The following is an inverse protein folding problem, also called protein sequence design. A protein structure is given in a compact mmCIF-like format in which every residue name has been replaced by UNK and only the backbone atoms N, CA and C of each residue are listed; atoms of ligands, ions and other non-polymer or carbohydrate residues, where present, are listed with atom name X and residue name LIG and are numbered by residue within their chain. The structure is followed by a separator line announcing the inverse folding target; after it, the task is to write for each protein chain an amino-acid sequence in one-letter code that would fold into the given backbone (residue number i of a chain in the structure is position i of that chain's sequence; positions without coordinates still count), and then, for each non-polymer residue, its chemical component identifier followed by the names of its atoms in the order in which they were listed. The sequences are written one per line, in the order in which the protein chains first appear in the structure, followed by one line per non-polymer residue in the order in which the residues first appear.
data_IF_855734720258
#
_entry.id   IF_855734720258
#
_cell.length_a   1.000
_cell.length_b   1.000
_cell.length_c   1.000
_cell.angle_alpha   90.00
_cell.angle_beta   90.00
_cell.angle_gamma   90.00
#
_symmetry.space_group_name_H-M   'P 1'
#
loop_
_entity.id
_entity.type
_entity.pdbx_description
1 polymer ?
#
# COMPACT_ATOMS: atom_id res chain seq x y z
N UNK A 1 -9.30 56.48 -56.70
CA UNK A 1 -9.88 57.28 -55.41
C UNK A 1 -9.74 56.48 -54.41
N UNK A 2 -8.70 56.45 -53.68
CA UNK A 2 -8.64 56.33 -51.88
C UNK A 2 -9.00 54.62 -51.47
N UNK A 3 -7.90 53.67 -51.60
CA UNK A 3 -7.01 53.13 -50.43
C UNK A 3 -7.52 52.24 -49.34
N UNK A 4 -7.04 51.32 -48.47
CA UNK A 4 -7.26 49.87 -48.49
C UNK A 4 -8.32 49.41 -47.15
N UNK A 5 -8.24 48.44 -46.63
CA UNK A 5 -8.23 47.76 -44.86
C UNK A 5 -8.48 46.27 -45.31
N UNK A 6 -7.06 45.59 -44.88
CA UNK A 6 -7.51 44.64 -44.41
C UNK A 6 -8.12 44.15 -42.84
N UNK A 7 -8.78 43.26 -43.24
CA UNK A 7 -9.15 42.29 -41.74
C UNK A 7 -8.99 41.29 -42.04
N UNK A 8 -7.52 40.95 -41.47
CA UNK A 8 -6.94 39.70 -40.60
C UNK A 8 -8.22 39.04 -39.16
N UNK A 9 -8.77 37.77 -39.84
CA UNK A 9 -9.73 37.48 -38.91
C UNK A 9 -9.19 36.27 -38.46
N UNK A 10 -8.21 36.31 -37.89
CA UNK A 10 -7.82 34.80 -36.95
C UNK A 10 -7.13 35.70 -35.70
N UNK A 11 -8.07 35.60 -34.44
CA UNK A 11 -7.25 35.40 -32.86
C UNK A 11 -8.33 34.44 -32.25
N UNK A 12 -9.72 34.37 -32.43
CA UNK A 12 -10.49 33.62 -31.72
C UNK A 12 -11.10 32.15 -31.45
N UNK A 13 -9.75 31.15 -32.42
CA UNK A 13 -10.17 29.81 -32.04
C UNK A 13 -8.61 29.55 -31.21
N UNK A 14 -7.84 30.03 -30.50
CA UNK A 14 -7.09 29.71 -29.78
C UNK A 14 -7.54 29.75 -28.32
N UNK A 15 -8.14 30.81 -27.90
CA UNK A 15 -8.35 31.30 -27.10
C UNK A 15 -9.64 30.11 -26.58
N UNK A 16 -10.40 29.59 -27.27
CA UNK A 16 -11.28 28.79 -26.77
C UNK A 16 -10.81 27.68 -26.45
N UNK A 17 -9.71 27.27 -27.07
CA UNK A 17 -9.03 26.01 -27.00
C UNK A 17 -8.14 25.90 -25.50
N UNK A 18 -7.74 27.01 -25.31
CA UNK A 18 -7.31 27.60 -23.93
C UNK A 18 -8.22 27.10 -22.62
N UNK A 19 -9.23 27.79 -23.06
CA UNK A 19 -10.29 27.92 -21.86
C UNK A 19 -10.72 26.15 -21.98
N UNK A 20 -11.38 25.53 -23.01
CA UNK A 20 -11.64 24.11 -22.84
C UNK A 20 -10.71 23.33 -21.89
N UNK A 21 -9.50 24.05 -22.33
CA UNK A 21 -8.15 22.85 -21.61
C UNK A 21 -8.36 22.86 -20.29
N UNK A 22 -8.33 24.15 -19.85
CA UNK A 22 -8.49 24.61 -17.93
C UNK A 22 -9.54 24.02 -17.43
N UNK A 23 -10.91 24.01 -18.26
CA UNK A 23 -11.85 22.93 -18.04
C UNK A 23 -11.57 21.12 -17.82
N UNK A 24 -11.32 20.93 -18.55
CA UNK A 24 -10.58 19.70 -18.94
C UNK A 24 -9.86 18.61 -18.07
N UNK A 25 -8.59 19.38 -17.67
CA UNK A 25 -7.46 19.12 -16.70
C UNK A 25 -7.95 18.37 -15.31
N UNK A 26 -9.13 19.24 -14.88
CA UNK A 26 -9.81 18.80 -13.59
C UNK A 26 -11.17 17.80 -13.95
N UNK A 27 -11.47 17.57 -15.04
CA UNK A 27 -12.72 16.73 -15.20
C UNK A 27 -11.39 15.45 -15.87
N UNK A 28 -10.88 15.38 -16.10
CA UNK A 28 -9.28 14.43 -16.72
C UNK A 28 -9.37 13.49 -15.04
N UNK A 29 -8.80 14.57 -14.09
CA UNK A 29 -8.56 14.21 -12.73
C UNK A 29 -8.91 13.31 -12.49
N UNK A 30 -10.60 13.62 -12.07
CA UNK A 30 -11.74 12.58 -11.49
C UNK A 30 -12.19 11.66 -12.42
N UNK A 31 -11.92 11.40 -13.61
CA UNK A 31 -12.21 10.28 -14.45
C UNK A 31 -11.10 9.29 -14.20
N UNK A 32 -9.99 9.57 -13.59
CA UNK A 32 -8.44 8.99 -13.75
C UNK A 32 -8.77 8.26 -12.40
N UNK A 33 -9.09 9.40 -11.77
CA UNK A 33 -9.34 8.45 -10.15
C UNK A 33 -10.99 7.27 -9.91
N UNK A 34 -11.42 8.06 -10.69
CA UNK A 34 -12.92 7.29 -10.67
C UNK A 34 -12.81 5.91 -11.50
N UNK A 35 -11.58 5.99 -12.63
CA UNK A 35 -11.30 4.44 -13.25
C UNK A 35 -10.58 3.45 -12.26
N UNK A 36 -9.66 4.13 -11.37
CA UNK A 36 -8.66 3.74 -10.33
C UNK A 36 -9.89 3.61 -9.11
N UNK A 37 -10.67 3.89 -9.03
CA UNK A 37 -11.41 3.59 -7.56
C UNK A 37 -12.17 2.50 -8.27
N UNK A 38 -13.06 2.29 -9.25
CA UNK A 38 -13.63 1.54 -10.34
C UNK A 38 -12.52 -0.34 -9.84
N UNK A 39 -11.76 0.56 -10.63
CA UNK A 39 -10.55 -0.97 -10.45
C UNK A 39 -10.44 -1.49 -9.24
N UNK A 40 -10.06 -0.57 -7.83
CA UNK A 40 -9.83 -1.46 -6.71
C UNK A 40 -10.86 -2.01 -6.02
N UNK A 41 -12.04 -1.37 -6.09
CA UNK A 41 -13.45 -1.87 -6.22
C UNK A 41 -14.17 -3.09 -6.73
N UNK A 42 -13.73 -3.60 -8.20
CA UNK A 42 -13.94 -4.91 -8.61
C UNK A 42 -12.88 -5.76 -7.62
N UNK A 43 -11.55 -5.61 -7.86
CA UNK A 43 -10.40 -6.32 -7.21
C UNK A 43 -10.52 -6.97 -5.85
N UNK A 44 -11.77 -5.54 -4.79
CA UNK A 44 -11.58 -6.07 -3.36
C UNK A 44 -13.15 -6.65 -3.24
N UNK A 45 -13.89 -6.34 -4.03
CA UNK A 45 -15.27 -7.52 -4.77
C UNK A 45 -15.17 -8.73 -5.09
N UNK A 46 -13.62 -9.16 -6.06
CA UNK A 46 -13.65 -10.66 -6.38
C UNK A 46 -12.62 -11.10 -5.30
N UNK A 47 -12.06 -10.87 -4.23
CA UNK A 47 -11.03 -11.51 -3.10
C UNK A 47 -11.99 -12.51 -2.73
N UNK A 48 -13.28 -12.18 -2.01
CA UNK A 48 -14.17 -13.53 -1.30
C UNK A 48 -14.65 -14.72 -1.55
N UNK A 49 -14.67 -13.69 -3.02
CA UNK A 49 -15.27 -15.22 -4.49
C UNK A 49 -14.30 -16.51 -4.33
N UNK A 50 -12.85 -15.57 -4.08
CA UNK A 50 -11.85 -16.60 -4.35
C UNK A 50 -10.81 -17.51 -3.24
N UNK A 51 -11.14 -16.64 -2.00
CA UNK A 51 -11.13 -17.23 -0.80
C UNK A 51 -12.01 -18.58 -0.61
N UNK A 52 -12.83 -18.15 -0.76
CA UNK A 52 -14.05 -19.60 -0.84
C UNK A 52 -13.99 -20.75 -1.81
N UNK A 53 -13.64 -20.15 -3.15
CA UNK A 53 -13.41 -21.31 -3.84
C UNK A 53 -12.04 -21.98 -3.91
N UNK A 54 -11.24 -21.60 -3.35
CA UNK A 54 -9.55 -22.30 -3.50
C UNK A 54 -9.03 -22.15 -2.15
N UNK A 55 -10.06 -22.55 -1.26
CA UNK A 55 -9.45 -22.65 0.36
C UNK A 55 -7.80 -23.19 0.57
N UNK A 56 -7.83 -24.48 -0.09
CA UNK A 56 -6.53 -25.42 0.04
C UNK A 56 -5.62 -25.09 -0.43
N UNK A 57 -5.61 -24.49 -1.92
CA UNK A 57 -4.85 -23.62 -2.73
C UNK A 57 -3.82 -22.68 -1.43
N UNK A 58 -4.85 -21.65 -1.30
CA UNK A 58 -4.62 -20.15 -0.36
C UNK A 58 -3.74 -20.87 0.99
N UNK A 59 -4.27 -21.93 1.45
CA UNK A 59 -3.81 -22.21 3.07
C UNK A 59 -2.79 -23.09 2.55
N UNK A 60 -2.48 -23.55 1.34
CA UNK A 60 -0.92 -24.40 1.09
C UNK A 60 0.01 -23.02 1.07
N UNK A 61 -0.32 -22.00 0.26
CA UNK A 61 0.49 -21.11 -0.20
C UNK A 61 0.64 -20.01 1.22
N UNK A 62 -0.11 -19.82 2.02
CA UNK A 62 0.01 -19.10 3.80
C UNK A 62 1.21 -20.51 4.13
N UNK A 63 0.99 -21.59 4.05
CA UNK A 63 1.80 -22.40 5.08
C UNK A 63 3.57 -22.28 4.02
N UNK A 64 3.72 -22.51 2.76
CA UNK A 64 5.05 -22.63 2.24
C UNK A 64 5.41 -21.15 2.81
N UNK A 65 5.04 -19.77 2.52
CA UNK A 65 5.67 -18.87 2.86
C UNK A 65 5.85 -18.75 4.64
N UNK A 66 5.04 -19.05 4.95
CA UNK A 66 5.13 -19.10 6.43
C UNK A 66 6.39 -20.37 6.96
N UNK A 67 6.44 -20.89 6.12
CA UNK A 67 7.28 -21.91 6.92
C UNK A 67 9.02 -21.69 5.23
N UNK A 68 8.75 -21.20 4.95
CA UNK A 68 10.03 -20.08 3.74
C UNK A 68 11.08 -19.44 4.70
N UNK A 69 12.27 -19.72 4.74
CA UNK A 69 13.38 -18.83 5.04
C UNK A 69 12.69 -17.10 4.86
N UNK A 70 12.15 -16.55 4.02
CA UNK A 70 12.04 -15.61 3.80
C UNK A 70 10.66 -15.10 4.96
N UNK A 71 9.70 -16.05 5.28
CA UNK A 71 8.76 -15.29 6.49
C UNK A 71 9.74 -15.08 7.57
N UNK A 72 10.83 -16.23 8.09
CA UNK A 72 11.53 -16.04 9.53
C UNK A 72 12.42 -14.63 9.00
N UNK A 73 12.75 -14.19 7.85
CA UNK A 73 13.41 -12.93 7.44
C UNK A 73 11.99 -11.93 8.02
N UNK A 74 11.13 -12.07 7.54
CA UNK A 74 9.86 -10.88 7.66
C UNK A 74 9.55 -10.90 9.17
N UNK A 75 9.26 -12.40 9.88
CA UNK A 75 9.08 -12.05 11.12
C UNK A 75 10.05 -11.20 12.03
N UNK A 76 11.61 -11.55 11.90
CA UNK A 76 12.57 -11.15 12.71
C UNK A 76 12.56 -9.84 12.31
N UNK A 77 12.90 -9.32 11.43
CA UNK A 77 12.46 -7.87 10.73
C UNK A 77 11.56 -6.99 11.30
N UNK A 78 10.28 -7.78 11.50
CA UNK A 78 8.83 -6.85 12.26
C UNK A 78 9.53 -6.95 13.32
N UNK A 79 9.27 -8.04 13.98
CA UNK A 79 10.09 -8.11 15.39
C UNK A 79 11.03 -7.03 15.82
N UNK A 80 12.10 -7.00 15.05
CA UNK A 80 13.09 -5.57 15.39
C UNK A 80 12.48 -4.27 15.38
N UNK A 81 11.39 -4.12 14.56
CA UNK A 81 11.21 -3.11 14.52
C UNK A 81 10.05 -2.13 15.45
N UNK A 82 9.55 -3.66 15.56
CA UNK A 82 8.25 -3.13 16.59
C UNK A 82 9.00 -3.02 18.20
N UNK A 83 10.40 -3.75 18.03
CA UNK A 83 10.83 -4.11 19.85
C UNK A 83 11.31 -2.01 19.81
N UNK A 84 12.23 -2.04 18.50
CA UNK A 84 12.36 -0.26 18.51
C UNK A 84 11.45 0.84 18.38
N UNK A 85 10.56 0.52 17.84
CA UNK A 85 9.56 1.64 18.14
C UNK A 85 8.64 1.47 19.15
N UNK A 86 8.70 0.37 20.18
CA UNK A 86 7.96 0.19 21.21
C UNK A 86 8.85 0.51 22.53
N UNK A 87 10.15 0.70 22.46
CA UNK A 87 11.24 0.99 23.28
C UNK A 87 11.11 2.43 22.81
N UNK A 88 11.05 3.43 21.73
CA UNK A 88 11.29 4.54 21.59
C UNK A 88 9.85 4.92 22.45
N UNK A 89 8.85 4.78 21.80
CA UNK A 89 7.57 5.17 22.36
C UNK A 89 7.39 4.72 24.08
N UNK A 90 8.03 3.91 24.64
CA UNK A 90 8.41 3.82 26.53
C UNK A 90 9.01 4.72 26.69
N UNK A 91 9.94 5.17 26.15
CA UNK A 91 10.61 6.48 26.79
C UNK A 91 10.29 7.81 27.17
N UNK A 92 9.63 8.01 25.32
CA UNK A 92 8.84 9.36 25.09
C UNK A 92 7.60 9.36 26.16
N UNK A 93 6.67 8.26 26.39
CA UNK A 93 5.69 8.28 27.64
C UNK A 93 6.48 8.27 28.99
N UNK A 94 7.35 8.00 29.33
CA UNK A 94 8.24 8.08 30.48
C UNK A 94 8.34 9.27 31.01
N UNK A 95 9.12 9.96 29.72
CA UNK A 95 9.64 11.99 30.16
C UNK A 95 8.24 12.05 30.06
N UNK A 96 7.35 12.53 29.11
CA UNK A 96 6.25 12.92 29.13
C UNK A 96 5.13 12.60 29.98
N UNK A 97 5.10 11.33 30.64
CA UNK A 97 4.15 10.92 31.57
C UNK A 97 4.44 11.51 33.08
N UNK A 98 5.93 11.53 33.16
CA UNK A 98 6.48 12.16 34.30
C UNK A 98 6.04 13.41 34.90
N UNK A 99 6.67 14.40 33.74
CA UNK A 99 6.31 15.53 33.73
C UNK A 99 4.97 16.27 33.39
N UNK A 100 4.24 15.36 33.24
CA UNK A 100 2.42 15.67 32.79
C UNK A 100 1.86 15.15 34.13
N UNK A 101 2.10 14.26 34.92
CA UNK A 101 1.38 13.45 36.16
C UNK A 101 2.23 14.62 37.63
N UNK A 102 3.30 15.14 37.21
CA UNK A 102 4.04 16.41 38.40
C UNK A 102 3.31 17.08 38.38
N UNK A 103 3.15 17.75 37.17
CA UNK A 103 2.40 18.87 37.66
C UNK A 103 1.00 18.70 38.44
N UNK A 104 0.42 17.33 38.64
CA UNK A 104 -0.88 17.72 39.13
C UNK A 104 -0.80 16.95 40.52
N UNK A 105 0.25 16.58 40.78
CA UNK A 105 0.89 16.19 42.03
C UNK A 105 0.75 14.67 41.94
N UNK A 106 0.71 13.72 40.98
CA UNK A 106 0.51 12.51 41.32
C UNK A 106 1.56 11.72 40.68
N UNK A 107 3.39 12.40 40.83
CA UNK A 107 4.12 12.00 39.69
C UNK A 107 3.96 10.62 39.91
N UNK A 108 3.92 9.66 41.27
CA UNK A 108 3.98 8.45 41.21
C UNK A 108 3.29 7.61 40.93
N UNK A 109 1.77 7.73 40.26
CA UNK A 109 1.39 7.41 39.41
C UNK A 109 1.57 7.06 38.09
N UNK A 110 2.32 7.80 37.61
CA UNK A 110 2.96 7.92 36.11
C UNK A 110 3.55 6.68 35.72
N UNK A 111 4.30 6.12 36.42
CA UNK A 111 4.64 4.96 35.88
C UNK A 111 3.46 3.84 36.07
N UNK A 112 2.68 4.03 36.91
CA UNK A 112 1.69 2.86 36.90
C UNK A 112 0.55 3.22 35.50
N UNK A 113 0.10 4.26 34.89
CA UNK A 113 -0.66 4.70 33.99
C UNK A 113 0.14 4.42 32.89
N UNK A 114 1.44 5.11 32.88
CA UNK A 114 2.18 4.49 31.40
C UNK A 114 2.24 3.20 30.87
N UNK A 115 2.53 2.35 32.35
CA UNK A 115 2.85 0.73 32.11
C UNK A 115 1.50 0.25 31.18
N UNK A 116 0.75 0.64 32.03
CA UNK A 116 -1.19 0.07 31.83
C UNK A 116 -1.55 0.67 30.42
N UNK A 117 -1.46 1.69 30.02
CA UNK A 117 -1.64 2.30 28.62
C UNK A 117 -0.70 1.47 27.52
N UNK A 118 0.56 1.73 27.85
CA UNK A 118 1.99 1.24 26.68
C UNK A 118 1.36 -0.50 26.28
N UNK A 119 1.59 -1.02 27.55
CA UNK A 119 0.55 -2.23 26.96
C UNK A 119 -0.37 -3.06 26.10
N UNK A 120 -1.36 -1.90 27.13
CA UNK A 120 -2.43 -2.22 25.74
C UNK A 120 -2.88 -1.76 24.67
N UNK A 121 -2.53 -0.46 24.35
CA UNK A 121 -2.86 0.39 23.38
C UNK A 121 -1.41 1.13 22.70
N UNK A 122 -0.92 0.60 23.00
CA UNK A 122 0.26 1.54 22.48
C UNK A 122 1.13 0.44 21.46
N UNK A 123 1.40 -0.80 22.44
CA UNK A 123 1.87 -2.28 21.77
C UNK A 123 1.01 -3.06 20.36
N UNK A 124 -0.25 -3.56 20.02
CA UNK A 124 -1.13 -3.59 19.82
C UNK A 124 -1.24 -2.66 18.12
N UNK A 125 -1.34 -1.37 18.55
CA UNK A 125 -1.11 -0.32 17.42
C UNK A 125 0.38 -0.40 16.66
N UNK A 126 1.00 -0.49 17.38
CA UNK A 126 2.61 -0.58 17.03
C UNK A 126 2.67 -1.58 16.07
N UNK A 127 2.05 -3.09 17.01
CA UNK A 127 2.51 -3.65 16.22
C UNK A 127 1.77 -4.34 14.71
N UNK A 128 0.23 -3.69 14.68
CA UNK A 128 -0.28 -3.81 13.29
C UNK A 128 0.05 -2.40 12.48
N UNK A 129 0.84 -1.89 12.58
CA UNK A 129 1.03 -0.57 11.83
C UNK A 129 2.38 -0.91 11.25
N UNK A 130 3.52 -1.79 12.00
CA UNK A 130 4.41 -2.54 11.68
C UNK A 130 4.15 -4.00 10.39
N UNK A 131 3.01 -4.56 11.27
CA UNK A 131 2.64 -5.78 10.10
C UNK A 131 2.74 -4.97 9.08
N UNK A 132 1.88 -4.09 8.92
CA UNK A 132 1.02 -3.30 7.24
C UNK A 132 2.56 -2.76 6.88
N UNK A 133 3.33 -2.55 7.29
CA UNK A 133 4.21 -1.89 6.53
C UNK A 133 5.12 -3.10 6.02
N UNK A 134 5.79 -4.35 6.60
CA UNK A 134 6.73 -5.02 6.23
C UNK A 134 5.68 -6.07 5.61
N UNK A 135 4.55 -6.50 5.89
CA UNK A 135 3.86 -7.43 4.68
C UNK A 135 3.49 -6.20 3.31
N UNK A 136 3.52 -4.94 3.27
CA UNK A 136 2.89 -4.26 2.07
C UNK A 136 4.12 -4.24 1.28
N UNK A 137 5.14 -4.07 1.96
CA UNK A 137 6.91 -3.65 1.47
C UNK A 137 7.23 -4.88 0.57
N UNK A 138 6.76 -6.30 1.50
CA UNK A 138 7.27 -7.12 0.66
C UNK A 138 6.33 -7.71 -0.35
N UNK A 139 4.57 -7.24 -0.71
CA UNK A 139 4.42 -7.50 -1.62
C UNK A 139 4.51 -6.44 -2.55
N UNK A 140 5.27 -5.09 -2.51
CA UNK A 140 5.18 -4.02 -3.36
C UNK A 140 6.83 -4.57 -3.58
N UNK A 141 7.98 -5.50 -3.02
CA UNK A 141 9.24 -5.57 -3.73
C UNK A 141 9.03 -6.82 -4.42
N UNK A 142 7.93 -8.48 -4.06
CA UNK A 142 8.11 -9.01 -5.20
C UNK A 142 7.23 -8.66 -6.45
N UNK A 143 5.97 -7.68 -6.62
CA UNK A 143 5.66 -6.88 -7.87
C UNK A 143 7.00 -6.33 -8.60
N UNK A 144 7.63 -5.64 -7.79
CA UNK A 144 8.82 -5.03 -8.47
C UNK A 144 9.75 -6.40 -9.34
N UNK A 145 10.04 -7.38 -8.11
CA UNK A 145 10.73 -8.33 -8.86
C UNK A 145 10.04 -9.03 -10.21
N UNK A 146 8.73 -9.23 -10.23
CA UNK A 146 8.30 -9.70 -11.21
C UNK A 146 8.45 -8.50 -12.34
N UNK A 147 8.24 -7.26 -12.49
CA UNK A 147 8.52 -6.49 -13.40
C UNK A 147 9.50 -6.54 -14.24
N UNK A 148 11.06 -6.32 -13.42
CA UNK A 148 12.13 -6.44 -13.49
C UNK A 148 12.51 -7.57 -14.16
N UNK A 149 11.91 -8.80 -13.77
CA UNK A 149 12.08 -10.33 -14.35
C UNK A 149 11.37 -10.71 -15.73
N UNK A 150 10.85 -9.22 -16.18
CA UNK A 150 9.91 -9.35 -17.51
C UNK A 150 9.14 -10.26 -17.20
N UNK A 151 8.06 -10.91 -16.38
CA UNK A 151 7.28 -11.56 -16.26
C UNK A 151 5.90 -11.38 -16.43
N UNK A 152 5.36 -10.10 -16.34
CA UNK A 152 4.67 -9.22 -16.61
C UNK A 152 4.23 -9.11 -18.06
N UNK A 153 4.96 -8.99 -19.19
CA UNK A 153 5.03 -8.90 -19.63
C UNK A 153 4.63 -10.53 -21.24
N UNK A 154 5.72 -11.54 -20.28
CA UNK A 154 5.12 -12.50 -20.57
C UNK A 154 3.54 -13.08 -20.29
N UNK A 155 3.04 -12.53 -19.36
CA UNK A 155 1.56 -12.86 -18.81
C UNK A 155 0.74 -11.54 -19.72
N UNK A 156 1.07 -10.43 -20.52
CA UNK A 156 0.27 -9.71 -20.77
C UNK A 156 0.43 -10.88 -22.57
N UNK A 157 1.19 -11.75 -23.46
CA UNK A 157 1.42 -12.15 -24.26
C UNK A 157 0.99 -13.58 -24.31
N UNK A 158 0.27 -13.93 -22.88
CA UNK A 158 0.13 -15.34 -22.74
C UNK A 158 -1.99 -15.57 -22.70
N UNK A 159 -2.07 -14.39 -23.34
CA UNK A 159 -3.32 -13.37 -23.36
C UNK A 159 -4.95 -14.22 -21.94
N UNK A 160 -4.51 -14.19 -21.16
CA UNK A 160 -5.16 -14.47 -20.07
C UNK A 160 -5.85 -13.00 -19.66
N UNK A 161 -7.27 -13.51 -20.59
CA UNK A 161 -7.97 -12.03 -20.32
C UNK A 161 -9.04 -13.13 -19.72
N UNK A 162 -9.51 -11.90 -18.45
CA UNK A 162 -10.44 -12.45 -17.39
C UNK A 162 -9.96 -11.88 -15.91
N UNK A 163 -9.72 -10.40 -15.81
CA UNK A 163 -9.59 -10.01 -13.95
C UNK A 163 -7.94 -10.79 -13.51
N UNK A 164 -7.06 -11.44 -14.34
CA UNK A 164 -6.12 -12.77 -14.08
C UNK A 164 -5.29 -12.07 -13.23
N UNK A 165 -4.59 -11.08 -12.98
CA UNK A 165 -3.69 -10.62 -12.61
C UNK A 165 -3.20 -10.47 -10.67
N UNK A 166 -4.74 -10.81 -10.39
CA UNK A 166 -4.89 -10.10 -9.06
C UNK A 166 -4.46 -11.77 -8.35
N UNK A 167 -4.24 -12.94 -8.78
CA UNK A 167 -4.54 -14.19 -8.65
C UNK A 167 -3.10 -14.84 -8.63
N UNK A 168 -2.68 -14.06 -9.75
CA UNK A 168 -1.06 -14.66 -10.13
C UNK A 168 0.17 -14.38 -9.07
N UNK A 169 0.01 -13.61 -8.25
CA UNK A 169 0.91 -13.71 -7.39
C UNK A 169 0.84 -13.95 -6.03
N UNK A 170 -0.14 -14.25 -6.10
CA UNK A 170 -0.36 -16.06 -4.86
C UNK A 170 -0.12 -16.95 -5.43
N UNK A 171 -0.54 -17.44 -6.61
CA UNK A 171 0.07 -18.31 -7.63
C UNK A 171 1.84 -18.51 -7.92
N UNK A 172 2.21 -17.86 -7.89
CA UNK A 172 3.82 -17.50 -8.22
C UNK A 172 4.68 -17.54 -7.40
N UNK A 173 4.66 -17.34 -6.34
CA UNK A 173 5.56 -17.25 -5.06
C UNK A 173 6.00 -18.71 -4.81
N UNK A 174 4.57 -19.72 -5.05
CA UNK A 174 5.42 -20.77 -4.69
C UNK A 174 6.79 -21.43 -5.50
N UNK A 175 6.75 -20.59 -6.46
CA UNK A 175 7.98 -21.39 -7.58
C UNK A 175 8.96 -20.69 -7.50
N UNK A 176 9.38 -20.18 -5.98
CA UNK A 176 10.90 -20.02 -5.78
C UNK A 176 11.41 -20.98 -5.00
N UNK A 177 10.61 -22.46 -5.06
CA UNK A 177 11.15 -23.58 -4.55
C UNK A 177 12.34 -24.72 -5.57
N UNK A 178 12.20 -23.79 -6.98
CA UNK A 178 13.41 -24.28 -7.75
C UNK A 178 14.28 -23.73 -7.79
N UNK A 179 15.36 -23.89 -7.34
CA UNK A 179 17.04 -23.75 -8.13
C UNK A 179 17.17 -25.04 -8.88
N UNK A 180 17.67 -25.28 -10.09
CA UNK A 180 18.16 -26.70 -10.33
C UNK A 180 19.24 -26.97 -9.28
N UNK A 181 19.22 -28.28 -8.83
CA UNK A 181 20.42 -28.98 -8.16
C UNK A 181 19.86 -28.95 -6.73
#
# INVERSE_FOLDING_TARGET
MSKPVTTDKTPLKGFRRTATRAIDAPVGAIEEMGKQTAFYGRTIGAIPHTINRYRIEVLRLIAEVSMGTGALAVIGGTLVVIGLLTTAVGYEVGVQGSTSLGHIGIGALSGFISAFFNTREAIPVIAGIALTATVGAGFTAQLGAMRVSEEIDALETMSMRGTHSMVQSLCGLGLVGRGPL
#
